data_IF_755829343086
#
_entry.id   IF_755829343086
#
_cell.length_a   1.000
_cell.length_b   1.000
_cell.length_c   1.000
_cell.angle_alpha   90.00
_cell.angle_beta   90.00
_cell.angle_gamma   90.00
#
_symmetry.space_group_name_H-M   'P 1'
#
loop_
_entity.id
_entity.type
_entity.pdbx_description
1 polymer ?
#
# COMPACT_ATOMS: atom_id res chain seq x y z
N UNK A 1 -13.57 18.52 -23.81
CA UNK A 1 -12.37 19.04 -23.64
C UNK A 1 -12.36 19.56 -23.06
N UNK A 2 -11.20 19.77 -21.47
CA UNK A 2 -11.85 20.92 -20.95
C UNK A 2 -10.21 21.70 -20.80
N UNK A 3 -10.16 23.02 -21.07
CA UNK A 3 -8.68 23.23 -20.79
C UNK A 3 -9.55 24.82 -20.15
N UNK A 4 -8.43 24.95 -19.14
CA UNK A 4 -8.58 26.22 -18.45
C UNK A 4 -7.86 25.74 -16.61
N UNK A 5 -7.67 26.56 -16.31
CA UNK A 5 -6.95 26.86 -14.78
C UNK A 5 -8.12 26.22 -13.56
N UNK A 6 -7.87 25.07 -13.40
CA UNK A 6 -9.10 24.55 -12.48
C UNK A 6 -8.96 24.71 -10.78
N UNK A 7 -8.91 25.62 -10.22
CA UNK A 7 -9.14 26.16 -9.05
C UNK A 7 -10.74 25.63 -8.06
N UNK A 8 -10.47 24.65 -7.86
CA UNK A 8 -11.21 23.94 -7.29
C UNK A 8 -11.11 24.33 -5.56
N UNK A 9 -12.27 25.58 -4.87
CA UNK A 9 -11.65 25.91 -3.82
C UNK A 9 -12.09 24.74 -2.27
N UNK A 10 -10.96 24.68 -2.01
CA UNK A 10 -11.28 24.19 -0.43
C UNK A 10 -11.96 23.04 0.17
N UNK A 11 -12.86 22.11 -0.72
CA UNK A 11 -13.83 21.00 -0.30
C UNK A 11 -14.02 20.37 -1.36
N UNK A 12 -13.75 20.35 -2.46
CA UNK A 12 -14.65 19.69 -3.39
C UNK A 12 -13.56 18.35 -4.10
N UNK A 13 -14.62 16.95 -4.26
CA UNK A 13 -14.20 15.99 -4.74
C UNK A 13 -13.93 16.28 -6.56
N UNK A 14 -13.04 15.85 -6.88
CA UNK A 14 -12.67 15.69 -8.25
C UNK A 14 -12.91 14.72 -8.79
N UNK A 15 -13.25 13.92 -9.76
CA UNK A 15 -13.93 13.02 -10.16
C UNK A 15 -13.64 13.18 -11.65
N UNK A 16 -12.70 12.80 -12.51
CA UNK A 16 -12.14 12.92 -13.79
C UNK A 16 -12.94 11.45 -14.33
N UNK A 17 -13.64 11.51 -15.30
CA UNK A 17 -14.86 10.60 -16.23
C UNK A 17 -13.52 9.75 -17.29
N UNK A 18 -14.12 9.00 -17.61
CA UNK A 18 -13.06 7.34 -18.47
C UNK A 18 -12.61 8.30 -19.87
N UNK A 19 -13.32 8.98 -20.25
CA UNK A 19 -13.06 10.02 -21.75
C UNK A 19 -12.26 11.27 -21.34
N UNK A 20 -12.26 11.57 -19.94
CA UNK A 20 -11.88 12.68 -19.52
C UNK A 20 -10.31 13.22 -20.16
N UNK A 21 -10.70 14.14 -20.99
CA UNK A 21 -9.14 14.82 -21.65
C UNK A 21 -8.90 16.42 -19.99
N UNK A 22 -8.40 16.23 -19.19
CA UNK A 22 -7.76 17.58 -18.77
C UNK A 22 -6.44 17.91 -18.74
N UNK A 23 -6.52 19.38 -18.96
CA UNK A 23 -4.97 19.61 -19.28
C UNK A 23 -5.38 21.06 -18.53
N UNK A 24 -4.83 21.22 -17.40
CA UNK A 24 -4.69 22.15 -16.34
C UNK A 24 -4.07 22.04 -14.91
N UNK A 25 -3.68 22.88 -14.28
CA UNK A 25 -3.32 22.96 -12.73
C UNK A 25 -5.01 22.71 -11.79
N UNK A 26 -4.89 21.44 -11.23
CA UNK A 26 -5.19 20.97 -10.54
C UNK A 26 -5.30 20.73 -9.00
N UNK A 27 -5.99 21.55 -8.22
CA UNK A 27 -6.06 21.78 -6.75
C UNK A 27 -7.48 21.27 -6.31
N UNK A 28 -7.17 19.87 -5.07
CA UNK A 28 -8.52 19.70 -4.66
C UNK A 28 -7.47 18.27 -3.53
N UNK A 29 -8.88 18.20 -2.46
CA UNK A 29 -8.68 17.28 -1.68
C UNK A 29 -8.79 15.89 -2.01
N UNK A 30 -9.52 15.72 -2.71
CA UNK A 30 -9.65 14.25 -2.89
C UNK A 30 -9.98 14.49 -4.71
N UNK A 31 -9.08 13.86 -4.98
CA UNK A 31 -8.87 13.20 -6.60
C UNK A 31 -9.27 11.88 -7.04
N UNK A 32 -10.43 11.53 -7.65
CA UNK A 32 -10.03 10.35 -8.57
C UNK A 32 -10.44 10.29 -10.05
N UNK A 33 -8.69 9.91 -10.57
CA UNK A 33 -8.87 9.77 -12.04
C UNK A 33 -9.50 8.88 -12.82
N UNK A 34 -9.85 8.59 -13.76
CA UNK A 34 -10.03 7.57 -14.81
C UNK A 34 -9.88 7.80 -15.86
N UNK A 35 -9.61 9.04 -16.07
CA UNK A 35 -9.17 9.50 -17.49
C UNK A 35 -7.81 10.09 -17.58
N UNK A 36 -7.51 10.94 -18.74
CA UNK A 36 -6.52 11.27 -19.07
C UNK A 36 -6.13 12.53 -18.40
N UNK A 37 -5.34 12.95 -17.60
CA UNK A 37 -4.64 14.50 -17.16
C UNK A 37 -2.92 14.70 -17.73
N UNK A 38 -2.91 15.98 -18.26
CA UNK A 38 -1.63 16.42 -18.38
C UNK A 38 -1.84 17.91 -17.83
N UNK A 39 -0.34 17.67 -16.72
CA UNK A 39 -0.61 19.21 -15.80
C UNK A 39 -0.19 18.88 -14.71
N UNK A 40 -0.45 19.51 -13.47
CA UNK A 40 0.07 19.45 -11.96
C UNK A 40 -1.38 19.35 -11.62
N UNK A 41 -1.14 18.06 -10.40
CA UNK A 41 -1.91 17.58 -9.61
C UNK A 41 -1.67 17.53 -8.59
N UNK A 42 -2.15 18.06 -8.02
CA UNK A 42 -2.06 19.00 -5.70
C UNK A 42 -3.41 18.40 -5.26
N UNK A 43 -2.93 17.53 -4.86
CA UNK A 43 -3.85 16.80 -3.74
C UNK A 43 -3.93 16.29 -2.46
N UNK A 44 -4.32 17.37 -1.48
CA UNK A 44 -4.22 17.63 -0.04
C UNK A 44 -4.22 16.50 0.89
N UNK A 45 -5.16 15.60 0.65
CA UNK A 45 -5.72 14.21 1.44
C UNK A 45 -4.89 13.01 0.75
N UNK A 46 -5.87 12.61 -0.38
CA UNK A 46 -5.78 11.21 -1.29
C UNK A 46 -6.11 11.31 -2.52
N UNK A 47 -5.13 10.77 -3.27
CA UNK A 47 -5.12 10.53 -4.60
C UNK A 47 -5.62 9.32 -5.28
N UNK A 48 -6.51 8.96 -6.00
CA UNK A 48 -7.08 7.65 -6.51
C UNK A 48 -7.10 7.52 -8.37
N UNK A 49 -6.06 6.93 -8.50
CA UNK A 49 -5.63 6.72 -9.90
C UNK A 49 -6.47 5.41 -10.05
N UNK A 50 -7.41 5.39 -11.14
CA UNK A 50 -7.97 4.13 -11.43
C UNK A 50 -7.25 3.51 -12.56
N UNK A 51 -8.01 2.06 -12.93
CA UNK A 51 -7.15 1.29 -14.42
C UNK A 51 -6.84 2.20 -15.52
N UNK A 52 -7.95 2.70 -16.00
CA UNK A 52 -7.80 3.53 -16.90
C UNK A 52 -7.08 4.81 -17.27
N UNK A 53 -6.40 5.15 -15.85
CA UNK A 53 -6.13 6.50 -15.91
C UNK A 53 -4.61 6.75 -16.02
N UNK A 54 -4.64 7.82 -16.87
CA UNK A 54 -3.33 8.22 -17.69
C UNK A 54 -2.82 9.47 -17.04
N UNK A 55 -1.99 9.96 -16.29
CA UNK A 55 -1.19 11.44 -16.20
C UNK A 55 0.22 11.17 -16.08
N UNK A 56 0.01 12.71 -16.95
CA UNK A 56 1.31 13.32 -17.44
C UNK A 56 1.63 14.71 -16.96
N UNK A 57 2.68 14.33 -16.03
CA UNK A 57 3.20 15.58 -15.30
C UNK A 57 3.67 15.65 -13.83
N UNK A 58 3.75 16.60 -13.14
CA UNK A 58 3.45 16.65 -11.62
C UNK A 58 2.60 16.13 -10.67
N UNK A 59 2.93 15.53 -9.89
CA UNK A 59 1.68 14.68 -8.97
C UNK A 59 2.55 15.43 -7.94
N UNK A 60 2.08 16.39 -6.89
CA UNK A 60 1.59 16.20 -5.29
C UNK A 60 1.00 15.80 -4.38
N UNK A 61 1.29 14.67 -3.75
CA UNK A 61 0.04 14.02 -2.61
C UNK A 61 0.20 14.05 -0.99
N UNK A 62 -0.23 13.62 -0.42
CA UNK A 62 0.07 12.94 0.62
C UNK A 62 -0.35 11.52 1.01
N UNK A 63 -1.24 11.22 0.36
CA UNK A 63 -1.45 9.73 -0.06
C UNK A 63 -2.11 9.48 -1.37
N UNK A 64 -1.02 8.24 -1.77
CA UNK A 64 -1.74 7.92 -3.37
C UNK A 64 -2.00 6.53 -2.76
N UNK A 65 -3.19 6.66 -3.96
CA UNK A 65 -3.55 4.89 -4.16
C UNK A 65 -3.42 5.06 -6.05
N UNK A 66 -3.19 3.50 -6.63
CA UNK A 66 -3.11 3.25 -7.82
C UNK A 66 -3.54 1.92 -8.26
N UNK A 67 -4.58 2.10 -8.94
CA UNK A 67 -5.06 0.71 -8.98
C UNK A 67 -4.22 0.19 -10.35
N UNK A 68 -4.91 -1.40 -10.81
CA UNK A 68 -4.19 -2.04 -11.71
C UNK A 68 -4.19 -1.19 -13.15
N UNK A 69 -3.17 -1.41 -13.98
CA UNK A 69 -3.30 -1.02 -15.40
C UNK A 69 -3.18 0.88 -15.43
N UNK A 70 -2.83 1.41 -14.24
CA UNK A 70 -3.19 3.51 -14.27
C UNK A 70 -1.45 3.89 -14.80
N UNK A 71 -1.66 4.22 -15.47
CA UNK A 71 -0.26 4.55 -16.21
C UNK A 71 0.24 6.48 -15.72
N UNK A 72 1.48 6.27 -15.06
CA UNK A 72 2.12 7.45 -14.54
C UNK A 72 3.03 8.04 -15.54
N UNK A 73 3.33 9.15 -15.98
CA UNK A 73 4.58 9.69 -16.60
C UNK A 73 4.62 11.20 -16.05
N UNK A 74 6.16 11.05 -15.24
CA UNK A 74 6.62 12.32 -14.94
C UNK A 74 7.60 12.62 -13.25
N UNK A 75 7.21 13.08 -12.66
CA UNK A 75 7.68 13.89 -11.17
C UNK A 75 6.50 13.27 -10.28
N UNK A 76 6.59 13.01 -9.69
CA UNK A 76 5.56 12.47 -8.39
C UNK A 76 6.93 12.87 -7.10
N UNK A 77 6.06 13.95 -6.05
CA UNK A 77 6.06 14.20 -4.79
C UNK A 77 4.86 13.66 -3.90
N UNK A 78 5.23 12.22 -3.96
CA UNK A 78 4.45 11.49 -2.63
C UNK A 78 4.75 12.18 -1.67
N UNK A 79 3.81 12.85 -0.51
CA UNK A 79 4.66 12.74 1.26
C UNK A 79 4.35 14.06 1.65
N UNK A 80 3.68 13.82 3.13
CA UNK A 80 3.95 14.35 4.25
C UNK A 80 5.19 14.77 4.22
N UNK A 81 5.43 16.21 4.64
CA UNK A 81 6.91 15.96 5.62
C UNK A 81 6.59 15.79 7.07
N UNK A 82 7.53 14.62 7.66
CA UNK A 82 7.28 13.56 8.19
C UNK A 82 7.30 14.36 9.79
N UNK A 83 6.30 14.60 10.01
CA UNK A 83 5.60 15.59 11.38
C UNK A 83 4.38 14.50 11.72
N UNK A 84 4.67 13.92 12.50
CA UNK A 84 3.59 13.29 13.15
C UNK A 84 2.44 12.34 13.18
N UNK A 85 3.01 11.24 13.12
CA UNK A 85 1.47 9.75 13.79
C UNK A 85 0.54 9.52 12.53
N UNK A 86 0.93 8.41 11.67
CA UNK A 86 0.52 7.21 11.87
C UNK A 86 0.57 6.79 12.95
N UNK A 87 0.03 6.78 13.81
CA UNK A 87 -0.84 5.23 14.72
C UNK A 87 -0.92 3.93 15.00
N UNK A 88 -0.49 3.38 15.16
CA UNK A 88 -0.77 1.60 15.44
C UNK A 88 -1.71 1.47 15.34
N UNK A 89 -2.68 0.90 14.19
CA UNK A 89 -3.55 -0.42 14.19
C UNK A 89 -4.22 -0.74 13.32
N UNK A 90 -3.35 -1.83 13.12
CA UNK A 90 -3.34 -3.04 12.17
C UNK A 90 -3.14 -4.45 13.30
N UNK A 91 -3.77 -4.51 14.09
CA UNK A 91 -4.06 -5.68 15.22
C UNK A 91 -5.17 -6.56 14.55
N UNK A 92 -4.50 -7.74 13.74
CA UNK A 92 -5.28 -9.02 14.12
C UNK A 92 -5.15 -9.57 13.31
N UNK A 93 -4.32 -10.39 12.81
CA UNK A 93 -4.99 -12.34 12.19
C UNK A 93 -3.54 -12.74 11.80
N UNK A 94 -2.85 -13.61 13.68
CA UNK A 94 -2.32 -14.83 13.94
C UNK A 94 -1.83 -15.56 12.75
N UNK A 95 0.25 -15.24 13.39
CA UNK A 95 0.79 -16.66 13.08
C UNK A 95 1.63 -16.79 14.57
N UNK A 96 1.54 -16.94 15.56
CA UNK A 96 1.78 -17.56 16.43
C UNK A 96 3.05 -19.09 15.93
N UNK A 97 4.33 -19.26 16.70
CA UNK A 97 5.56 -20.01 16.39
C UNK A 97 6.25 -19.69 15.54
N UNK A 98 7.41 -19.98 16.74
CA UNK A 98 7.68 -20.13 17.75
C UNK A 98 9.48 -19.64 18.03
N UNK A 99 9.90 -18.88 18.82
CA UNK A 99 11.20 -18.31 19.01
C UNK A 99 11.42 -17.85 20.72
N UNK A 100 11.55 -18.57 21.36
CA UNK A 100 12.30 -19.05 23.11
C UNK A 100 12.80 -20.46 23.26
N UNK A 101 13.77 -20.44 23.29
CA UNK A 101 14.93 -20.32 23.97
C UNK A 101 14.88 -20.97 25.04
N UNK A 102 15.98 -21.91 25.25
CA UNK A 102 17.17 -22.53 26.35
C UNK A 102 16.77 -23.08 27.83
N UNK A 103 17.15 -24.11 28.13
CA UNK A 103 17.98 -24.32 29.26
C UNK A 103 17.26 -24.39 30.35
N UNK A 104 16.95 -26.15 30.78
CA UNK A 104 17.69 -26.56 31.72
C UNK A 104 17.36 -27.78 32.56
N UNK A 105 17.98 -28.82 32.19
CA UNK A 105 18.56 -29.72 33.67
C UNK A 105 17.59 -30.50 34.30
N UNK A 106 18.20 -31.98 34.13
CA UNK A 106 18.43 -33.11 35.47
C UNK A 106 17.09 -33.65 35.75
N UNK A 107 16.23 -35.32 35.54
CA UNK A 107 15.77 -35.71 36.31
C UNK A 107 16.01 -36.79 35.93
N UNK A 108 16.49 -38.36 36.11
CA UNK A 108 16.31 -39.56 36.45
C UNK A 108 15.04 -40.31 36.61
N UNK A 109 14.73 -41.26 35.89
CA UNK A 109 14.60 -42.62 36.00
C UNK A 109 14.40 -43.16 34.45
N UNK A 110 15.80 -44.50 34.36
CA UNK A 110 14.75 -45.73 35.05
C UNK A 110 14.02 -46.52 34.52
N UNK A 111 14.06 -47.26 33.74
CA UNK A 111 13.78 -48.96 33.31
C UNK A 111 13.77 -49.51 32.18
N UNK A 112 14.82 -50.13 31.89
CA UNK A 112 14.64 -51.58 31.76
C UNK A 112 13.57 -52.08 30.97
N UNK A 113 14.29 -52.32 29.52
CA UNK A 113 14.08 -53.91 28.98
C UNK A 113 14.26 -54.00 27.81
N UNK A 114 15.58 -54.87 27.69
CA UNK A 114 16.72 -54.73 26.30
C UNK A 114 15.81 -56.41 25.25
N UNK A 115 15.53 -55.87 24.25
CA UNK A 115 15.29 -56.82 23.14
C UNK A 115 16.58 -56.86 22.36
N UNK A 116 16.79 -58.51 22.69
CA UNK A 116 17.63 -58.44 22.27
C UNK A 116 18.01 -59.12 20.30
N UNK A 117 18.83 -58.56 19.86
CA UNK A 117 19.18 -58.67 18.26
C UNK A 117 19.40 -59.72 18.29
N UNK A 118 18.85 -61.61 18.06
CA UNK A 118 19.14 -62.71 17.64
C UNK A 118 18.25 -63.26 16.17
N UNK A 119 18.90 -63.46 15.61
CA UNK A 119 18.97 -64.92 14.87
C UNK A 119 17.11 -64.32 13.90
N UNK A 120 17.05 -64.36 12.52
CA UNK A 120 17.66 -65.34 11.54
C UNK A 120 16.75 -64.62 10.07
N UNK A 121 17.42 -64.81 9.08
CA UNK A 121 17.82 -65.88 8.08
C UNK A 121 16.22 -66.30 7.14
N UNK A 122 16.35 -65.91 6.21
CA UNK A 122 15.35 -66.60 4.85
C UNK A 122 14.26 -66.09 4.52
#
# INVERSE_FOLDING_TARGET
MVEGKLSLTTNSCLTVGPNGHVKADVLAREVIVRGKIEGKVTGRDKVQLWSTGQVTGEVQTDRLSIEDGALLRGRVEAGRQPNQTAEIKASAATASASTSATASATGKVADATPLSPGTAAN
#
